data_IF_351759323031
#
_entry.id   IF_351759323031
#
_cell.length_a   1.000
_cell.length_b   1.000
_cell.length_c   1.000
_cell.angle_alpha   90.00
_cell.angle_beta   90.00
_cell.angle_gamma   90.00
#
_symmetry.space_group_name_H-M   'P 1'
#
loop_
_entity.id
_entity.type
_entity.pdbx_description
1 polymer ?
#
# COMPACT_ATOMS: atom_id res chain seq x y z
N UNK A 1 2.23 49.51 -30.58
CA UNK A 1 2.63 48.13 -30.75
C UNK A 1 2.12 47.60 -29.52
N UNK A 2 1.92 46.56 -29.81
CA UNK A 2 1.21 45.46 -28.75
C UNK A 2 2.33 44.98 -28.79
N UNK A 3 2.66 44.39 -27.16
CA UNK A 3 3.69 43.35 -26.59
C UNK A 3 2.76 42.44 -26.45
N UNK A 4 3.11 40.79 -26.93
CA UNK A 4 2.08 39.65 -26.42
C UNK A 4 2.90 39.11 -25.71
N UNK A 5 2.54 38.88 -24.08
CA UNK A 5 3.22 38.31 -23.44
C UNK A 5 2.95 36.77 -23.51
N UNK A 6 3.59 35.96 -23.97
CA UNK A 6 3.54 34.57 -24.16
C UNK A 6 3.87 34.17 -22.46
N UNK A 7 2.98 33.30 -21.89
CA UNK A 7 2.98 32.76 -20.47
C UNK A 7 3.02 31.16 -20.72
N UNK A 8 3.96 30.58 -21.15
CA UNK A 8 4.73 29.47 -20.43
C UNK A 8 4.04 28.50 -19.71
N UNK A 9 2.88 27.97 -19.81
CA UNK A 9 2.15 27.42 -18.61
C UNK A 9 3.26 25.99 -18.55
N UNK A 10 4.27 26.04 -17.38
CA UNK A 10 4.77 24.69 -17.27
C UNK A 10 3.43 23.91 -16.81
N UNK A 11 3.32 22.73 -17.14
CA UNK A 11 2.78 21.77 -16.76
C UNK A 11 4.06 21.07 -15.53
N UNK A 12 3.36 20.95 -14.52
CA UNK A 12 4.06 20.41 -13.23
C UNK A 12 3.42 18.78 -13.24
N UNK A 13 3.83 17.92 -14.23
CA UNK A 13 3.56 16.66 -13.87
C UNK A 13 3.88 16.35 -12.30
N UNK A 14 2.83 15.41 -11.92
CA UNK A 14 2.94 15.02 -10.61
C UNK A 14 3.71 13.84 -10.95
N UNK A 15 5.25 13.73 -10.60
CA UNK A 15 6.45 12.37 -10.39
C UNK A 15 5.11 11.32 -9.96
N UNK A 16 5.07 10.00 -10.64
CA UNK A 16 4.54 9.14 -10.34
C UNK A 16 5.75 8.31 -10.03
N UNK A 17 6.04 8.22 -8.16
CA UNK A 17 6.58 7.51 -7.68
C UNK A 17 6.25 6.06 -7.70
N UNK A 18 7.11 4.99 -9.14
CA UNK A 18 6.93 3.76 -8.87
C UNK A 18 8.08 3.28 -8.01
N UNK A 19 8.03 2.76 -6.98
CA UNK A 19 8.71 1.91 -6.29
C UNK A 19 7.99 1.56 -4.65
N UNK A 20 7.54 0.35 -4.47
CA UNK A 20 6.99 -0.01 -3.10
C UNK A 20 7.75 0.92 -1.74
N UNK A 21 6.69 1.71 -1.46
CA UNK A 21 7.49 2.44 -0.59
C UNK A 21 7.50 2.13 0.69
N UNK A 22 8.71 2.99 1.27
CA UNK A 22 8.51 2.09 2.62
C UNK A 22 7.76 2.80 3.58
N UNK A 23 6.68 2.33 4.17
CA UNK A 23 6.46 3.18 5.38
C UNK A 23 6.32 3.03 6.74
N UNK A 24 7.35 4.20 7.27
CA UNK A 24 7.73 4.14 8.80
C UNK A 24 6.75 4.76 9.34
N UNK A 25 6.41 4.42 10.59
CA UNK A 25 5.71 4.98 11.75
C UNK A 25 7.02 6.44 12.34
N UNK A 26 5.73 7.06 13.14
CA UNK A 26 6.19 8.46 13.35
C UNK A 26 8.18 8.34 14.49
N UNK A 27 8.30 7.34 15.12
CA UNK A 27 9.02 7.25 15.63
C UNK A 27 10.43 6.49 14.83
N UNK A 28 10.27 6.18 14.07
CA UNK A 28 11.01 5.57 12.98
C UNK A 28 11.50 4.27 13.75
N UNK A 29 11.07 3.56 14.86
CA UNK A 29 10.82 2.16 14.81
C UNK A 29 10.48 0.97 14.21
N UNK A 30 9.46 1.60 13.61
CA UNK A 30 8.85 0.24 13.22
C UNK A 30 8.87 0.96 11.43
N UNK A 31 8.62 -0.35 10.12
CA UNK A 31 8.32 0.52 9.32
C UNK A 31 7.32 -1.08 8.23
N UNK A 32 6.23 -0.60 7.55
CA UNK A 32 6.10 -1.46 6.50
C UNK A 32 6.17 -1.38 4.76
N UNK A 33 6.50 -2.23 4.14
CA UNK A 33 6.74 -2.27 2.77
C UNK A 33 5.98 -3.77 2.01
N UNK A 34 5.98 -3.62 0.91
CA UNK A 34 5.82 -4.31 0.17
C UNK A 34 6.72 -4.62 -1.26
N UNK A 35 7.26 -5.91 -1.45
CA UNK A 35 7.87 -5.53 -2.81
C UNK A 35 6.40 -6.72 -3.66
N UNK A 36 6.74 -5.98 -5.40
CA UNK A 36 6.18 -6.86 -6.31
C UNK A 36 7.13 -6.96 -7.08
N UNK A 37 7.15 -8.06 -7.43
CA UNK A 37 7.93 -9.09 -8.60
C UNK A 37 7.15 -10.08 -9.17
N UNK A 38 7.42 -11.27 -9.30
CA UNK A 38 6.05 -12.02 -9.51
C UNK A 38 4.60 -12.33 -8.67
N UNK A 39 4.76 -11.93 -7.22
CA UNK A 39 4.01 -12.00 -6.36
C UNK A 39 4.49 -10.90 -5.32
N UNK A 40 3.19 -10.23 -4.91
CA UNK A 40 3.27 -9.13 -4.02
C UNK A 40 3.63 -9.81 -2.63
N UNK A 41 4.50 -9.48 -1.58
CA UNK A 41 5.23 -9.81 -0.79
C UNK A 41 5.14 -8.45 0.58
N UNK A 42 4.66 -8.55 1.37
CA UNK A 42 4.64 -7.57 2.42
C UNK A 42 4.75 -7.95 3.73
N UNK A 43 5.08 -6.87 4.14
CA UNK A 43 6.15 -6.97 5.50
C UNK A 43 5.98 -5.88 6.65
N UNK A 44 5.65 -6.14 7.97
CA UNK A 44 5.83 -5.34 8.62
C UNK A 44 6.51 -5.82 9.65
N UNK A 45 7.96 -4.65 10.01
CA UNK A 45 9.50 -5.30 10.98
C UNK A 45 8.99 -4.34 12.27
N UNK A 46 8.39 -4.49 13.09
CA UNK A 46 8.24 -3.88 14.15
C UNK A 46 9.30 -4.46 15.55
N UNK A 47 9.60 -4.52 16.75
CA UNK A 47 10.75 -4.76 17.79
C UNK A 47 11.82 -5.85 17.22
N UNK A 48 12.15 -5.75 15.49
CA UNK A 48 13.14 -6.38 14.82
C UNK A 48 12.82 -7.73 14.69
N UNK A 49 10.91 -7.85 14.79
CA UNK A 49 10.61 -8.81 14.16
C UNK A 49 9.95 -8.83 12.47
N UNK A 50 10.26 -9.32 11.74
CA UNK A 50 9.57 -9.65 10.43
C UNK A 50 8.37 -9.93 10.18
N UNK A 51 7.80 -9.42 9.92
CA UNK A 51 6.35 -10.33 10.19
C UNK A 51 5.38 -10.23 8.38
N UNK A 52 5.43 -11.09 8.34
CA UNK A 52 5.03 -11.49 6.50
C UNK A 52 3.25 -10.82 6.59
N UNK A 53 2.56 -10.40 5.88
CA UNK A 53 1.20 -9.91 6.34
C UNK A 53 0.79 -10.23 4.71
N UNK A 54 1.48 -10.80 3.62
CA UNK A 54 1.06 -10.63 2.22
C UNK A 54 -0.40 -11.06 1.82
N UNK A 55 -0.46 -11.72 3.24
CA UNK A 55 -2.51 -12.37 3.30
C UNK A 55 -3.32 -11.21 2.66
N UNK A 56 -2.86 -9.85 3.17
CA UNK A 56 -4.26 -8.52 2.78
C UNK A 56 -4.01 -8.60 1.16
N UNK A 57 -3.26 -8.50 0.49
CA UNK A 57 -3.79 -8.72 -0.73
C UNK A 57 -4.96 -9.52 -1.10
N UNK A 58 -4.77 -10.58 -0.83
CA UNK A 58 -5.81 -11.64 -1.03
C UNK A 58 -7.17 -10.77 0.00
N UNK A 59 -6.86 -11.01 0.46
CA UNK A 59 -8.69 -10.46 1.87
C UNK A 59 -9.12 -8.94 1.05
N UNK A 60 -8.49 -7.86 0.25
CA UNK A 60 -8.41 -7.03 0.20
C UNK A 60 -9.11 -7.07 -1.05
N UNK A 61 -8.64 -8.01 -2.04
CA UNK A 61 -9.39 -8.52 -3.52
C UNK A 61 -10.68 -9.54 -3.36
N UNK A 62 -10.75 -9.87 -2.38
CA UNK A 62 -12.21 -10.27 -1.43
C UNK A 62 -13.55 -9.70 -1.39
N UNK A 63 -12.64 -8.27 -0.97
CA UNK A 63 -13.75 -7.30 -0.21
C UNK A 63 -14.23 -6.82 -1.82
N UNK A 64 -13.26 -6.54 -2.70
CA UNK A 64 -13.91 -5.92 -4.16
C UNK A 64 -14.86 -6.76 -4.88
N UNK A 65 -14.44 -8.30 -4.82
CA UNK A 65 -15.46 -9.50 -5.15
C UNK A 65 -15.62 -9.07 -6.72
N UNK A 66 -14.94 -8.85 -7.20
CA UNK A 66 -15.08 -8.41 -8.66
C UNK A 66 -14.45 -9.73 -9.73
N UNK A 67 -13.39 -10.53 -9.10
CA UNK A 67 -12.68 -11.36 -10.05
C UNK A 67 -11.88 -12.30 -8.85
N UNK A 68 -11.45 -13.82 -9.72
CA UNK A 68 -10.53 -14.32 -9.24
C UNK A 68 -9.20 -13.52 -9.49
N UNK A 69 -8.54 -13.79 -8.98
CA UNK A 69 -6.87 -12.90 -8.84
C UNK A 69 -6.35 -12.93 -10.34
N UNK A 70 -6.11 -14.24 -10.91
CA UNK A 70 -5.45 -14.28 -12.12
C UNK A 70 -6.36 -13.39 -13.36
N UNK A 71 -7.55 -12.80 -12.93
CA UNK A 71 -8.31 -12.15 -14.07
C UNK A 71 -8.17 -10.62 -13.51
N UNK A 72 -7.30 -10.18 -13.13
CA UNK A 72 -7.38 -8.72 -12.56
C UNK A 72 -5.67 -8.64 -13.95
N UNK A 73 -6.04 -7.38 -14.53
CA UNK A 73 -4.68 -6.93 -15.31
C UNK A 73 -3.11 -6.45 -14.47
N UNK A 74 -3.58 -6.09 -13.76
CA UNK A 74 -2.91 -5.36 -12.70
C UNK A 74 -2.95 -5.52 -11.46
N UNK A 75 -2.52 -6.23 -10.58
CA UNK A 75 -2.78 -5.62 -9.14
C UNK A 75 -1.22 -4.79 -8.21
N UNK A 76 -1.36 -3.96 -7.08
CA UNK A 76 -0.46 -3.29 -6.51
C UNK A 76 -1.21 -3.38 -5.30
N UNK A 77 -0.53 -3.64 -4.16
CA UNK A 77 -0.40 -3.35 -2.99
C UNK A 77 0.48 -2.77 -1.96
N UNK A 78 0.34 -2.15 -1.32
CA UNK A 78 1.61 -1.05 -0.89
C UNK A 78 0.79 -0.53 0.99
N UNK A 79 1.65 -0.78 1.58
CA UNK A 79 1.13 0.06 2.96
C UNK A 79 0.80 1.69 2.70
N UNK A 80 -0.20 1.85 3.39
CA UNK A 80 -0.63 3.22 2.98
C UNK A 80 -0.92 4.08 4.43
N UNK A 81 -1.18 3.62 5.35
CA UNK A 81 -1.00 4.23 6.73
C UNK A 81 -0.78 3.47 8.23
N UNK A 82 -0.13 4.24 8.55
CA UNK A 82 -0.42 4.04 10.52
C UNK A 82 -1.63 4.23 10.80
N UNK A 83 -2.16 3.09 11.21
CA UNK A 83 -3.58 4.03 11.88
C UNK A 83 -3.32 4.11 13.18
N UNK A 84 -3.03 3.16 14.48
CA UNK A 84 -2.64 3.46 15.52
C UNK A 84 -1.37 2.31 15.75
N UNK A 85 -0.66 3.25 16.81
CA UNK A 85 0.57 2.55 17.49
C UNK A 85 -0.06 2.03 19.12
N UNK A 86 0.13 0.92 19.70
CA UNK A 86 -0.46 0.57 20.76
C UNK A 86 0.67 -0.14 21.90
N UNK A 87 -0.02 -0.66 22.77
CA UNK A 87 0.80 -1.20 23.59
C UNK A 87 0.87 -2.96 23.49
N UNK A 88 0.02 -2.86 22.87
CA UNK A 88 0.41 -4.49 22.10
C UNK A 88 0.65 -4.72 20.76
N UNK A 89 0.90 -3.63 19.91
CA UNK A 89 1.50 -4.12 18.28
C UNK A 89 1.05 -2.71 17.71
N UNK A 90 1.07 -3.05 16.54
CA UNK A 90 0.63 -2.08 15.39
C UNK A 90 -0.29 -2.56 14.50
N UNK A 91 -1.33 -1.30 14.10
CA UNK A 91 -2.04 -1.39 13.55
C UNK A 91 -2.17 -0.63 12.20
N UNK A 92 -1.91 -1.27 10.63
CA UNK A 92 -1.52 -0.65 9.63
C UNK A 92 -2.49 -0.92 8.69
N UNK A 93 -2.98 -0.08 7.87
CA UNK A 93 -3.79 0.29 6.68
C UNK A 93 -2.76 -0.19 5.46
N UNK A 94 -3.05 -1.37 4.82
CA UNK A 94 -2.49 -1.61 3.62
C UNK A 94 -3.78 -1.05 2.15
N UNK A 95 -3.11 -0.86 1.41
CA UNK A 95 -4.44 -0.55 0.46
C UNK A 95 -3.30 -1.21 -1.09
N UNK A 96 -4.75 -1.69 -1.93
CA UNK A 96 -4.75 -2.52 -2.84
C UNK A 96 -5.38 -1.61 -4.06
N UNK A 97 -4.80 -1.64 -4.93
CA UNK A 97 -5.22 -1.02 -6.35
C UNK A 97 -5.24 -2.38 -7.17
N UNK A 98 -6.24 -2.61 -8.29
CA UNK A 98 -6.62 -3.50 -9.05
C UNK A 98 -7.35 -2.58 -10.24
N UNK A 99 -6.74 -3.83 -11.73
CA UNK A 99 -7.47 -3.27 -12.91
C UNK A 99 -8.50 -4.61 -13.29
N UNK A 100 -9.18 -4.03 -13.46
CA UNK A 100 -10.40 -5.16 -14.32
C UNK A 100 -11.07 -4.70 -16.13
N UNK A 101 -11.06 -4.73 -16.99
CA UNK A 101 -11.62 -3.86 -18.78
C UNK A 101 -11.42 -2.91 -18.17
N UNK A 102 -9.87 -3.09 -17.95
CA UNK A 102 -9.25 -1.23 -17.87
C UNK A 102 -9.57 -0.09 -17.21
N UNK A 103 -10.41 -0.84 -15.86
CA UNK A 103 -10.95 -0.11 -14.56
C UNK A 103 -10.28 -0.10 -13.71
N UNK A 104 -10.22 1.31 -12.97
CA UNK A 104 -8.88 0.62 -11.59
C UNK A 104 -9.64 0.79 -10.97
N UNK A 105 -9.61 0.12 -9.79
CA UNK A 105 -10.34 -0.57 -8.43
C UNK A 105 -9.39 0.27 -6.91
N UNK A 106 -10.32 0.52 -6.06
CA UNK A 106 -8.65 0.52 -4.99
C UNK A 106 -10.16 0.30 -3.62
N UNK A 107 -9.69 -0.84 -2.81
CA UNK A 107 -9.65 -0.79 -1.48
C UNK A 107 -8.83 -1.05 -0.28
N UNK A 108 -8.80 -0.76 0.86
CA UNK A 108 -8.07 -1.00 1.92
C UNK A 108 -8.18 -1.71 2.88
N UNK A 109 -7.78 -1.99 3.65
CA UNK A 109 -7.49 -3.42 4.93
C UNK A 109 -6.27 -3.32 5.60
N UNK A 110 -7.28 -3.02 7.49
CA UNK A 110 -6.08 -2.84 8.42
C UNK A 110 -5.51 -4.46 8.40
N UNK A 111 -4.26 -4.28 9.01
CA UNK A 111 -3.44 -5.43 9.49
C UNK A 111 -3.03 -4.86 10.82
N UNK A 112 -2.96 -5.76 11.97
CA UNK A 112 -2.59 -5.72 13.29
C UNK A 112 -1.72 -6.39 12.76
N UNK A 113 -0.18 -6.25 13.64
CA UNK A 113 0.75 -6.98 13.97
C UNK A 113 0.69 -6.90 15.88
N UNK A 114 0.94 -8.18 16.38
CA UNK A 114 1.25 -7.87 17.99
C UNK A 114 2.73 -7.59 17.94
N UNK A 115 3.18 -7.05 19.24
CA UNK A 115 4.50 -7.06 19.70
C UNK A 115 5.20 -8.45 19.48
N UNK A 116 4.96 -9.38 19.30
CA UNK A 116 5.29 -10.71 19.64
C UNK A 116 5.71 -11.50 17.74
N UNK A 117 5.25 -10.47 17.17
CA UNK A 117 5.15 -11.04 15.60
C UNK A 117 3.56 -11.76 14.84
N UNK A 118 3.11 -11.39 15.88
CA UNK A 118 1.41 -12.63 15.49
C UNK A 118 0.82 -11.17 14.77
N UNK A 119 0.61 -12.14 13.36
CA UNK A 119 -0.58 -11.32 12.82
C UNK A 119 -1.77 -11.85 13.07
N UNK A 120 -2.72 -10.48 13.31
CA UNK A 120 -4.12 -11.11 13.45
C UNK A 120 -4.85 -10.11 12.70
N UNK A 121 -5.94 -10.88 11.79
CA UNK A 121 -6.76 -10.69 10.72
C UNK A 121 -7.79 -9.89 11.69
N UNK A 122 -8.51 -9.10 11.40
CA UNK A 122 -10.49 -8.92 11.61
C UNK A 122 -10.88 -8.98 10.37
#
# INVERSE_FOLDING_TARGET
MKRILTIVLLSIFPITVLGGEVLWNSDKTALAFCESKEKTTCFIIANNIPTNVSHIETANLGKLGLAGKNQYEKIETFPSEWVAEKQNGNLISFTTRAWVNGQRYTVSGPVFVRNDGVCVHQ
#
